data_IF_176664623476
#
_entry.id   IF_176664623476
#
_cell.length_a   1.000
_cell.length_b   1.000
_cell.length_c   1.000
_cell.angle_alpha   90.00
_cell.angle_beta   90.00
_cell.angle_gamma   90.00
#
_symmetry.space_group_name_H-M   'P 1'
#
loop_
_entity.id
_entity.type
_entity.pdbx_description
1 polymer ?
#
# COMPACT_ATOMS: atom_id res chain seq x y z
N UNK A 1 4.47 -3.53 15.28
CA UNK A 1 5.86 -3.37 14.88
C UNK A 1 6.15 -2.90 13.68
N UNK A 2 5.39 -3.08 12.43
CA UNK A 2 5.68 -2.52 10.93
C UNK A 2 5.26 -0.96 11.35
N UNK A 3 4.52 -0.16 11.91
CA UNK A 3 4.41 1.04 12.19
C UNK A 3 5.94 1.40 12.89
N UNK A 4 6.38 0.99 13.56
CA UNK A 4 7.63 1.36 14.28
C UNK A 4 8.84 1.72 13.29
N UNK A 5 8.81 0.98 12.63
CA UNK A 5 10.16 -0.07 11.48
C UNK A 5 9.66 1.26 10.28
N UNK A 6 8.47 1.89 9.47
CA UNK A 6 8.34 2.68 8.64
C UNK A 6 8.43 4.33 9.38
N UNK A 7 8.52 4.31 10.93
CA UNK A 7 8.79 5.79 11.28
C UNK A 7 10.33 5.76 11.35
N UNK A 8 10.83 4.54 12.00
CA UNK A 8 12.72 4.44 12.37
C UNK A 8 13.22 4.98 10.51
N UNK A 9 12.41 4.30 9.46
CA UNK A 9 13.12 4.56 8.29
C UNK A 9 12.76 5.68 7.72
N UNK A 10 12.01 6.58 7.91
CA UNK A 10 11.65 7.81 7.33
C UNK A 10 12.34 8.61 8.43
N UNK A 11 12.65 8.61 9.55
CA UNK A 11 13.73 9.92 10.12
C UNK A 11 14.73 9.38 9.77
N UNK A 12 15.70 7.80 9.84
CA UNK A 12 16.85 8.09 9.08
C UNK A 12 16.79 8.24 7.78
N UNK A 13 16.07 8.20 6.12
CA UNK A 13 15.93 8.79 5.20
C UNK A 13 16.15 10.74 5.43
N UNK A 14 15.15 11.19 6.37
CA UNK A 14 15.00 12.59 6.26
C UNK A 14 16.15 13.32 7.00
N UNK A 15 16.50 12.99 8.39
CA UNK A 15 17.83 12.65 8.85
C UNK A 15 19.41 12.54 8.53
N UNK A 16 19.23 11.66 7.78
CA UNK A 16 20.71 11.06 7.42
C UNK A 16 21.65 10.47 8.24
N UNK A 17 20.96 10.19 9.45
CA UNK A 17 21.70 9.70 9.91
C UNK A 17 21.89 8.28 10.73
N UNK A 18 23.02 7.92 10.76
CA UNK A 18 23.38 6.44 11.80
C UNK A 18 22.81 6.15 12.73
N UNK A 19 22.08 4.71 12.29
CA UNK A 19 21.12 3.72 12.84
C UNK A 19 20.85 3.81 14.37
N UNK A 20 21.20 4.76 15.21
CA UNK A 20 20.42 5.41 16.44
C UNK A 20 19.23 6.18 15.93
N UNK A 21 19.33 7.16 15.09
CA UNK A 21 18.42 8.06 14.80
C UNK A 21 16.91 7.31 14.29
N UNK A 22 17.52 5.83 13.78
CA UNK A 22 16.45 4.76 13.46
C UNK A 22 15.06 4.32 14.95
N UNK A 23 15.87 3.76 15.88
CA UNK A 23 15.23 3.55 16.92
C UNK A 23 14.38 4.80 17.91
N UNK A 24 15.66 6.12 18.08
CA UNK A 24 14.78 7.24 18.53
C UNK A 24 13.71 7.85 17.60
N UNK A 25 13.88 7.80 16.75
CA UNK A 25 12.92 9.20 15.46
C UNK A 25 11.56 7.25 15.82
N UNK A 26 12.07 6.14 15.48
CA UNK A 26 11.04 4.99 15.38
C UNK A 26 9.56 5.33 16.75
N UNK A 27 10.83 5.27 18.10
CA UNK A 27 9.90 5.94 19.32
C UNK A 27 8.97 6.73 19.09
N UNK A 28 9.89 8.22 19.03
CA UNK A 28 9.41 9.44 19.01
C UNK A 28 7.69 9.52 17.90
N UNK A 29 8.14 9.02 16.53
CA UNK A 29 6.99 9.14 15.63
C UNK A 29 6.08 7.76 15.59
N UNK A 30 6.12 6.91 16.35
CA UNK A 30 5.42 5.48 16.64
C UNK A 30 4.20 5.67 16.67
N UNK A 31 3.37 6.52 17.84
CA UNK A 31 1.98 6.82 17.89
C UNK A 31 1.26 7.66 16.88
N UNK A 32 2.31 8.50 16.37
CA UNK A 32 1.79 9.23 15.38
C UNK A 32 1.32 8.75 14.12
N UNK A 33 2.34 7.60 13.83
CA UNK A 33 2.53 6.90 12.74
C UNK A 33 1.32 5.96 12.77
N UNK A 34 1.47 5.06 13.89
CA UNK A 34 0.21 4.07 13.88
C UNK A 34 -1.17 5.03 13.94
N UNK A 35 -1.74 6.26 14.48
CA UNK A 35 -3.03 7.10 14.40
C UNK A 35 -3.14 7.15 13.12
N UNK A 36 -2.19 7.62 12.52
CA UNK A 36 -2.48 7.67 11.00
C UNK A 36 -2.54 6.56 9.54
N UNK A 37 -2.00 5.58 10.45
CA UNK A 37 -2.27 3.84 10.07
C UNK A 37 -4.10 3.18 10.04
N UNK A 38 -4.58 3.68 11.48
CA UNK A 38 -5.54 3.26 12.14
C UNK A 38 -6.36 4.26 11.33
N UNK A 39 -6.61 5.38 11.10
CA UNK A 39 -7.12 6.22 10.14
C UNK A 39 -7.59 6.15 8.78
N UNK A 40 -6.29 5.91 7.96
CA UNK A 40 -6.15 4.77 6.42
C UNK A 40 -7.21 3.23 6.17
N UNK A 41 -6.70 3.03 7.53
CA UNK A 41 -7.11 1.29 7.36
C UNK A 41 -9.04 1.65 7.66
N UNK A 42 -9.58 2.80 8.64
CA UNK A 42 -10.61 2.63 8.56
C UNK A 42 -11.19 3.21 7.46
N UNK A 43 -10.58 4.45 7.02
CA UNK A 43 -11.26 5.03 5.18
C UNK A 43 -11.14 3.86 4.78
N UNK A 44 -10.27 2.81 4.28
CA UNK A 44 -10.32 1.87 3.76
C UNK A 44 -11.46 0.82 3.82
N UNK A 45 -11.45 0.27 5.17
CA UNK A 45 -12.54 -0.01 5.58
C UNK A 45 -13.92 0.36 4.83
N UNK A 46 -14.25 1.85 5.00
CA UNK A 46 -15.60 1.80 4.54
C UNK A 46 -15.39 2.44 3.00
N UNK A 47 -14.54 2.73 1.97
CA UNK A 47 -14.18 2.44 0.54
C UNK A 47 -14.38 0.86 0.28
N UNK A 48 -13.84 -0.31 0.94
CA UNK A 48 -14.18 -1.58 0.68
C UNK A 48 -16.00 -1.76 0.78
N UNK A 49 -16.34 -1.44 1.95
CA UNK A 49 -17.94 -1.51 2.12
C UNK A 49 -18.66 -0.91 1.16
N UNK A 50 -18.47 0.28 0.47
CA UNK A 50 -18.93 1.10 -0.42
C UNK A 50 -19.20 0.19 -1.90
N UNK A 51 -17.73 -0.07 -1.96
CA UNK A 51 -17.46 -0.73 -3.39
C UNK A 51 -18.11 -2.08 -3.22
N UNK A 52 -17.65 -2.82 -2.22
CA UNK A 52 -17.97 -4.41 -2.25
C UNK A 52 -19.37 -5.07 -1.81
N UNK A 53 -20.25 -3.88 -0.83
CA UNK A 53 -21.49 -4.68 -0.52
C UNK A 53 -22.90 -4.29 -0.89
N UNK A 54 -22.93 -3.46 -2.18
CA UNK A 54 -23.84 -3.32 -3.19
C UNK A 54 -23.78 -4.79 -3.92
N UNK A 55 -22.43 -5.26 -4.38
CA UNK A 55 -22.14 -6.18 -5.13
C UNK A 55 -22.06 -7.38 -4.66
N UNK A 56 -21.79 -7.56 -3.62
CA UNK A 56 -22.12 -8.68 -2.68
C UNK A 56 -23.12 -9.39 -2.28
N UNK A 57 -24.11 -8.44 -1.86
CA UNK A 57 -25.50 -8.64 -1.70
C UNK A 57 -26.80 -8.63 -2.88
N UNK A 58 -26.07 -8.40 -3.83
CA UNK A 58 -26.90 -9.09 -5.24
C UNK A 58 -26.05 -10.40 -5.48
N UNK A 59 -24.95 -10.87 -5.09
CA UNK A 59 -24.42 -11.68 -5.78
C UNK A 59 -25.26 -13.37 -6.13
N UNK A 60 -26.13 -13.45 -4.80
CA UNK A 60 -26.53 -15.06 -5.17
C UNK A 60 -27.59 -14.56 -6.19
N UNK A 61 -28.49 -13.67 -6.00
CA UNK A 61 -29.77 -13.59 -6.64
C UNK A 61 -28.85 -13.50 -8.66
N UNK A 62 -27.59 -12.68 -8.91
CA UNK A 62 -27.60 -12.74 -9.93
C UNK A 62 -26.55 -14.56 -10.34
N UNK A 63 -26.51 -15.17 -9.78
CA UNK A 63 -25.83 -16.61 -9.98
C UNK A 63 -27.08 -17.61 -10.65
N UNK A 64 -27.70 -16.75 -9.73
CA UNK A 64 -29.53 -17.72 -10.29
C UNK A 64 -29.95 -17.57 -11.26
N UNK A 65 -29.95 -15.58 -11.94
CA UNK A 65 -30.93 -15.32 -12.43
C UNK A 65 -30.04 -14.77 -13.76
N UNK A 66 -28.74 -14.84 -13.95
CA UNK A 66 -28.06 -13.97 -15.11
C UNK A 66 -27.89 -15.50 -16.00
N UNK A 67 -27.79 -15.01 -17.61
CA UNK A 67 -28.14 -16.19 -18.16
C UNK A 67 -26.56 -16.62 -18.79
N UNK A 68 -25.89 -15.64 -18.07
CA UNK A 68 -24.22 -16.49 -18.43
C UNK A 68 -23.51 -15.36 -17.08
N UNK A 69 -22.40 -15.98 -16.92
CA UNK A 69 -21.52 -15.71 -15.73
C UNK A 69 -20.81 -14.75 -16.10
N UNK A 70 -20.58 -14.25 -17.18
CA UNK A 70 -19.27 -12.94 -18.15
C UNK A 70 -19.46 -11.79 -17.34
N UNK A 71 -20.88 -10.87 -17.25
CA UNK A 71 -21.35 -9.77 -16.45
C UNK A 71 -20.88 -10.27 -14.91
N UNK A 72 -20.88 -11.20 -14.03
CA UNK A 72 -20.48 -11.29 -12.84
C UNK A 72 -18.72 -11.09 -13.01
N UNK A 73 -18.20 -12.10 -13.78
CA UNK A 73 -16.66 -11.92 -14.07
C UNK A 73 -16.49 -10.45 -14.33
N UNK A 74 -16.99 -10.26 -15.32
CA UNK A 74 -16.42 -8.57 -15.46
C UNK A 74 -16.81 -7.81 -14.42
N UNK A 75 -17.72 -7.53 -13.50
CA UNK A 75 -18.02 -6.81 -12.67
C UNK A 75 -17.04 -6.99 -11.27
N UNK A 76 -16.61 -8.21 -11.12
CA UNK A 76 -15.63 -8.66 -10.14
C UNK A 76 -14.37 -7.75 -10.57
N UNK A 77 -14.12 -8.10 -11.52
CA UNK A 77 -12.62 -7.55 -12.30
C UNK A 77 -12.79 -5.74 -12.36
N UNK A 78 -14.00 -5.52 -12.72
CA UNK A 78 -14.44 -4.00 -13.16
C UNK A 78 -14.40 -3.43 -11.21
N UNK A 79 -15.00 -4.03 -10.40
CA UNK A 79 -15.09 -3.64 -8.93
C UNK A 79 -13.40 -3.52 -8.59
N UNK A 80 -12.69 -5.08 -8.68
CA UNK A 80 -11.21 -4.92 -8.35
C UNK A 80 -10.29 -3.81 -8.82
N UNK A 81 -10.38 -3.47 -9.48
CA UNK A 81 -9.50 -2.65 -10.32
C UNK A 81 -10.10 -0.97 -9.77
N UNK A 82 -11.28 -0.72 -9.30
CA UNK A 82 -11.69 0.65 -8.33
C UNK A 82 -11.05 0.46 -7.46
N UNK A 83 -11.21 -0.57 -6.97
CA UNK A 83 -11.02 -1.04 -5.40
C UNK A 83 -9.38 -1.02 -4.75
N UNK A 84 -8.41 -1.25 -5.71
CA UNK A 84 -7.19 -1.23 -6.17
C UNK A 84 -6.52 0.44 -6.47
N UNK A 85 -7.33 1.08 -7.59
CA UNK A 85 -6.77 2.59 -7.50
C UNK A 85 -7.46 3.21 -6.47
N UNK A 86 -8.36 2.64 -5.47
CA UNK A 86 -8.27 3.25 -3.85
C UNK A 86 -7.21 3.10 -3.18
N UNK A 87 -7.04 1.83 -2.85
CA UNK A 87 -6.06 0.97 -2.72
C UNK A 87 -4.68 1.89 -2.20
N UNK A 88 -4.11 2.54 -4.13
CA UNK A 88 -3.19 3.22 -4.47
C UNK A 88 -3.04 4.53 -3.77
N UNK A 89 -4.18 4.95 -4.08
CA UNK A 89 -4.35 6.27 -3.24
C UNK A 89 -4.23 6.65 -1.98
N UNK A 90 -4.27 5.73 -1.30
CA UNK A 90 -4.28 6.07 0.17
C UNK A 90 -3.35 5.48 0.72
N UNK A 91 -2.25 4.51 0.29
CA UNK A 91 -1.08 4.36 0.07
C UNK A 91 0.14 5.34 -0.06
N UNK A 92 -0.02 6.39 -1.10
CA UNK A 92 0.38 7.38 -1.86
C UNK A 92 0.29 8.85 -0.35
N UNK A 93 -1.09 8.34 0.05
CA UNK A 93 -1.37 9.29 0.79
C UNK A 93 -1.00 9.57 2.54
N UNK A 94 -1.10 8.00 2.63
CA UNK A 94 -0.39 7.88 3.96
C UNK A 94 1.06 8.01 3.99
N UNK A 95 1.61 7.31 2.96
CA UNK A 95 3.12 7.50 3.04
C UNK A 95 3.72 9.56 3.06
N UNK A 96 2.93 10.01 2.14
CA UNK A 96 2.97 11.71 2.00
C UNK A 96 3.16 12.10 3.84
N UNK A 97 1.84 11.77 3.97
CA UNK A 97 1.31 12.17 5.17
C UNK A 97 2.01 12.07 6.22
N UNK A 98 3.04 10.85 6.37
CA UNK A 98 4.18 10.17 7.27
C UNK A 98 5.37 11.56 7.04
N UNK A 99 5.52 11.55 6.12
CA UNK A 99 6.94 12.57 5.79
C UNK A 99 6.60 13.85 5.97
N UNK A 100 5.19 14.30 6.57
CA UNK A 100 5.00 15.97 6.48
C UNK A 100 4.98 15.69 7.87
N UNK A 101 4.52 14.36 8.77
CA UNK A 101 4.56 14.58 10.57
C UNK A 101 5.74 14.32 11.10
N UNK A 102 6.54 14.03 10.33
CA UNK A 102 8.23 13.90 10.74
C UNK A 102 8.85 14.94 10.67
N UNK A 103 8.55 15.24 9.15
CA UNK A 103 9.81 16.62 8.59
C UNK A 103 9.44 18.10 9.32
N UNK A 104 7.35 18.00 9.02
CA UNK A 104 6.99 19.15 9.57
C UNK A 104 6.39 20.06 10.90
N UNK A 105 6.12 18.34 11.51
CA UNK A 105 6.13 18.39 13.24
C UNK A 105 4.60 18.58 13.16
N UNK A 106 3.52 18.31 12.76
CA UNK A 106 2.23 18.57 11.68
C UNK A 106 1.52 17.59 12.76
N UNK A 107 0.61 17.91 13.58
CA UNK A 107 -0.50 16.75 14.05
C UNK A 107 -1.03 15.89 13.14
N UNK A 108 -1.16 14.58 13.42
CA UNK A 108 -2.05 13.30 12.34
C UNK A 108 -2.55 13.80 11.82
N UNK A 109 -4.34 14.76 11.95
CA UNK A 109 -5.40 15.02 10.94
C UNK A 109 -4.89 16.00 9.93
N UNK A 110 -3.83 17.51 10.01
CA UNK A 110 -3.28 18.45 8.94
C UNK A 110 -2.96 17.25 8.27
N UNK A 111 -1.31 16.62 8.71
CA UNK A 111 -0.86 15.19 7.98
C UNK A 111 -1.61 14.44 6.73
N UNK A 112 -2.47 13.81 7.84
CA UNK A 112 -3.60 13.03 7.05
C UNK A 112 -4.42 14.02 5.82
N UNK A 113 -4.82 14.95 5.78
CA UNK A 113 -5.79 16.35 5.24
C UNK A 113 -4.46 16.63 3.94
N UNK A 114 -3.18 16.46 4.24
CA UNK A 114 -2.16 16.94 3.05
C UNK A 114 -1.82 16.15 2.12
N UNK A 115 -1.87 14.43 3.09
CA UNK A 115 -1.59 13.46 2.36
C UNK A 115 -2.12 13.14 1.37
N UNK A 116 -3.93 13.38 1.13
CA UNK A 116 -4.77 12.95 0.63
C UNK A 116 -4.99 14.32 -0.31
N UNK A 117 -5.15 15.47 -0.14
CA UNK A 117 -4.86 16.45 -1.37
C UNK A 117 -3.37 16.10 -2.46
N UNK A 118 -2.44 15.77 -1.93
CA UNK A 118 -1.50 15.22 -2.60
C UNK A 118 -1.55 14.00 -3.51
N UNK A 119 -2.38 13.49 -3.05
CA UNK A 119 -2.49 11.98 -3.67
C UNK A 119 -3.72 12.29 -4.65
N UNK A 120 -4.64 13.07 -4.82
CA UNK A 120 -5.53 13.61 -5.52
C UNK A 120 -4.54 14.20 -6.95
N UNK A 121 -3.59 14.71 -6.70
CA UNK A 121 -2.69 15.65 -7.92
C UNK A 121 -1.72 14.83 -8.23
N UNK A 122 -1.43 12.98 -7.62
CA UNK A 122 0.03 12.20 -8.30
C UNK A 122 -0.54 11.39 -8.36
N UNK A 123 -1.98 10.84 -7.92
CA UNK A 123 -2.27 9.55 -7.85
C UNK A 123 -2.25 9.57 -9.50
N UNK A 124 -2.62 9.93 -10.14
CA UNK A 124 -2.54 9.63 -12.04
C UNK A 124 -1.24 8.98 -12.77
N UNK A 125 -0.26 9.80 -12.28
CA UNK A 125 1.31 9.54 -12.65
C UNK A 125 2.01 8.19 -12.10
N UNK A 126 1.53 8.05 -10.91
CA UNK A 126 2.13 7.06 -10.20
C UNK A 126 0.74 5.83 -10.27
N UNK A 127 -0.12 5.91 -11.07
CA UNK A 127 -0.90 4.42 -10.60
C UNK A 127 -0.81 3.89 -12.20
N UNK A 128 -0.16 3.96 -13.16
CA UNK A 128 0.41 3.01 -13.89
C UNK A 128 1.47 1.74 -13.54
N UNK A 129 2.55 2.46 -12.86
CA UNK A 129 3.59 1.79 -12.02
C UNK A 129 2.80 0.94 -10.74
N UNK A 130 2.12 1.34 -10.53
CA UNK A 130 1.70 0.41 -8.89
C UNK A 130 0.63 -0.10 -9.34
N UNK A 131 0.10 -0.27 -10.41
CA UNK A 131 -1.22 -0.71 -11.06
C UNK A 131 -0.92 -2.15 -11.66
N UNK A 132 0.51 -2.05 -12.40
CA UNK A 132 1.54 -2.80 -13.06
C UNK A 132 1.66 -3.95 -11.65
N UNK A 133 2.35 -3.02 -10.63
CA UNK A 133 3.08 -4.16 -9.67
C UNK A 133 1.92 -5.01 -9.00
N UNK A 134 0.42 -4.56 -8.56
CA UNK A 134 -0.57 -4.82 -8.36
C UNK A 134 -1.15 -6.08 -9.28
N UNK A 135 -1.35 -5.78 -10.39
CA UNK A 135 -1.54 -6.84 -11.38
C UNK A 135 -0.26 -7.97 -11.46
N UNK A 136 0.91 -7.69 -11.25
CA UNK A 136 2.06 -8.69 -10.78
C UNK A 136 1.66 -9.76 -9.74
N UNK A 137 1.46 -8.70 -8.28
CA UNK A 137 0.94 -9.47 -7.26
C UNK A 137 -0.24 -10.28 -7.28
N UNK A 138 -1.19 -10.17 -7.96
CA UNK A 138 -2.16 -10.63 -8.06
C UNK A 138 -2.21 -11.96 -8.89
N UNK A 139 -1.28 -11.79 -9.95
CA UNK A 139 -0.87 -12.83 -10.76
C UNK A 139 -0.43 -13.78 -10.04
N UNK A 140 0.31 -13.62 -9.15
CA UNK A 140 1.50 -14.26 -8.60
C UNK A 140 0.44 -14.76 -7.28
N UNK A 141 -0.39 -14.29 -6.80
CA UNK A 141 -1.20 -14.67 -6.05
C UNK A 141 -2.19 -15.73 -6.61
N UNK A 142 -2.46 -15.69 -7.62
CA UNK A 142 -3.96 -16.49 -8.38
C UNK A 142 -2.95 -18.10 -8.61
N UNK A 143 -1.48 -17.61 -8.95
CA UNK A 143 -0.37 -18.40 -9.27
C UNK A 143 -0.16 -19.32 -8.17
N UNK A 144 -0.16 -18.90 -6.97
CA UNK A 144 -0.17 -19.62 -5.36
C UNK A 144 -1.44 -20.11 -4.99
N UNK A 145 -2.44 -20.06 -5.32
CA UNK A 145 -3.93 -20.55 -5.41
C UNK A 145 -3.92 -21.99 -6.19
N UNK A 146 -3.63 -21.66 -7.57
CA UNK A 146 -3.34 -23.00 -8.44
C UNK A 146 -2.30 -23.71 -8.22
N UNK A 147 -1.36 -23.57 -7.76
CA UNK A 147 -0.01 -24.48 -7.65
C UNK A 147 -0.73 -25.25 -5.81
N UNK A 148 -1.39 -24.73 -4.87
CA UNK A 148 -2.02 -25.56 -3.92
C UNK A 148 -2.71 -26.95 -4.29
N UNK A 149 -3.28 -26.88 -5.44
CA UNK A 149 -4.15 -28.20 -5.88
C UNK A 149 -2.94 -28.84 -6.95
N UNK A 150 -1.75 -28.77 -7.25
CA UNK A 150 -0.47 -29.56 -8.09
C UNK A 150 0.22 -30.49 -6.97
N UNK A 151 -0.04 -31.99 -7.61
CA UNK A 151 0.49 -32.99 -6.73
C UNK A 151 2.10 -32.65 -7.42
N UNK A 152 2.74 -31.98 -8.25
CA UNK A 152 3.76 -31.63 -8.42
C UNK A 152 4.30 -30.47 -7.25
N UNK A 153 3.83 -30.14 -6.52
CA UNK A 153 4.16 -29.10 -5.82
C UNK A 153 4.62 -29.74 -4.20
N UNK A 154 3.66 -30.59 -3.92
CA UNK A 154 4.27 -31.51 -2.58
C UNK A 154 5.35 -31.82 -2.60
N UNK A 155 6.39 -32.03 -4.01
CA UNK A 155 7.84 -32.50 -3.89
C UNK A 155 8.63 -31.29 -3.23
N UNK A 156 9.71 -32.04 -2.48
CA UNK A 156 10.76 -30.89 -2.42
C UNK A 156 11.16 -29.81 -3.11
N UNK A 157 11.36 -29.97 -4.13
CA UNK A 157 11.24 -29.20 -5.93
C UNK A 157 10.67 -28.35 -5.58
N UNK A 158 9.33 -28.30 -5.56
CA UNK A 158 8.27 -27.90 -5.57
C UNK A 158 7.90 -26.64 -4.63
N UNK A 159 8.46 -26.69 -3.24
CA UNK A 159 8.20 -26.37 -1.58
C UNK A 159 9.71 -25.09 -2.34
N UNK A 160 10.78 -25.64 -2.44
CA UNK A 160 11.81 -24.59 -2.87
C UNK A 160 11.44 -23.75 -3.74
N UNK A 161 10.68 -24.01 -5.00
CA UNK A 161 10.28 -23.00 -6.07
C UNK A 161 9.36 -22.00 -5.31
N UNK A 162 8.29 -22.76 -4.77
CA UNK A 162 7.34 -21.53 -4.16
C UNK A 162 8.19 -20.49 -3.33
N UNK A 163 8.83 -21.27 -2.40
CA UNK A 163 9.96 -20.49 -1.31
C UNK A 163 10.32 -19.56 -2.26
N UNK A 164 11.05 -19.62 -3.04
CA UNK A 164 11.98 -18.27 -4.07
C UNK A 164 11.07 -17.45 -4.73
N UNK A 165 9.58 -18.44 -5.14
CA UNK A 165 8.91 -17.13 -6.16
C UNK A 165 8.25 -16.08 -4.86
N UNK A 166 8.09 -16.83 -3.68
CA UNK A 166 7.79 -15.70 -2.42
C UNK A 166 8.73 -14.68 -2.35
N UNK A 167 10.36 -15.26 -1.59
CA UNK A 167 11.16 -14.36 -1.55
C UNK A 167 10.89 -13.38 -2.70
N UNK A 168 11.07 -13.41 -3.82
CA UNK A 168 11.14 -12.73 -5.14
C UNK A 168 10.14 -11.53 -5.05
N UNK A 169 8.80 -12.06 -4.56
CA UNK A 169 7.51 -10.96 -4.38
C UNK A 169 7.87 -9.92 -3.06
N UNK A 170 8.49 -10.79 -2.02
CA UNK A 170 8.60 -9.39 -0.96
C UNK A 170 10.26 -8.42 -1.18
N UNK A 171 10.98 -9.41 -2.21
CA UNK A 171 12.24 -8.04 -2.72
C UNK A 171 11.33 -6.90 -3.70
N UNK A 172 10.79 -7.96 -4.45
CA UNK A 172 10.00 -6.57 -5.40
C UNK A 172 9.13 -5.90 -4.45
N UNK A 173 8.26 -6.01 -3.81
CA UNK A 173 7.69 -5.26 -2.65
C UNK A 173 8.33 -4.51 -2.14
N UNK A 174 9.67 -4.57 -1.25
CA UNK A 174 10.27 -3.67 -0.50
C UNK A 174 11.13 -2.65 -2.02
N UNK A 175 11.80 -3.62 -3.09
CA UNK A 175 12.21 -2.29 -4.12
C UNK A 175 11.06 -1.49 -4.31
N UNK A 176 9.67 -1.43 -4.66
CA UNK A 176 9.15 -0.75 -5.07
C UNK A 176 8.48 0.34 -3.82
N UNK A 177 8.47 -0.23 -2.51
CA UNK A 177 8.09 0.88 -1.20
C UNK A 177 9.58 2.18 -1.68
N UNK A 178 11.00 1.33 -1.30
CA UNK A 178 11.56 2.33 -1.62
C UNK A 178 12.11 3.48 -2.91
N UNK A 179 11.74 3.00 -4.21
CA UNK A 179 11.23 3.48 -4.96
C UNK A 179 10.28 4.42 -5.14
N UNK A 180 8.88 4.36 -4.07
CA UNK A 180 8.12 5.09 -4.16
C UNK A 180 8.77 6.13 -2.87
N UNK A 181 8.99 5.64 -2.09
CA UNK A 181 9.81 6.67 -0.97
C UNK A 181 10.94 7.72 -1.48
N UNK A 182 11.63 6.97 -2.36
CA UNK A 182 12.71 8.13 -2.80
C UNK A 182 12.16 9.32 -3.99
N UNK A 183 11.20 8.74 -4.87
CA UNK A 183 10.24 9.70 -5.31
C UNK A 183 9.47 10.71 -4.73
N UNK A 184 8.82 9.92 -3.60
CA UNK A 184 8.35 10.82 -2.86
C UNK A 184 9.10 12.35 -2.03
N UNK A 185 10.40 11.59 -1.73
CA UNK A 185 11.43 12.38 -0.53
C UNK A 185 11.66 13.88 -1.63
N UNK A 186 12.20 13.27 -3.14
CA UNK A 186 12.64 14.07 -4.08
C UNK A 186 11.51 14.61 -4.70
N UNK A 187 10.13 14.87 -4.17
CA UNK A 187 9.12 15.69 -4.66
C UNK A 187 8.62 16.39 -3.64
N UNK A 188 8.98 16.17 -2.40
CA UNK A 188 8.67 17.33 -1.69
C UNK A 188 9.51 18.27 -1.27
N UNK A 189 9.05 19.80 -1.53
CA UNK A 189 10.14 20.79 -1.70
C UNK A 189 10.70 20.69 -0.43
N UNK A 190 12.07 20.16 -0.39
CA UNK A 190 13.47 20.70 0.34
C UNK A 190 13.31 22.19 0.28
N UNK A 191 12.47 22.81 1.09
CA UNK A 191 12.61 23.86 2.14
C UNK A 191 13.60 23.28 2.73
N UNK A 192 15.26 24.14 2.85
CA UNK A 192 16.34 23.86 3.45
C UNK A 192 15.55 24.01 5.12
N UNK A 193 16.41 23.18 6.38
CA UNK A 193 15.93 23.27 7.49
C UNK A 193 16.99 24.63 7.59
N UNK A 194 16.06 25.52 7.37
CA UNK A 194 16.90 27.07 8.05
C UNK A 194 17.23 26.60 9.78
N UNK A 195 18.40 26.04 9.83
CA UNK A 195 19.09 26.19 11.39
C UNK A 195 18.96 27.71 11.47
N UNK A 196 17.69 28.28 12.28
CA UNK A 196 17.53 29.95 12.70
C UNK A 196 16.91 29.16 14.25
N UNK A 197 17.63 29.43 15.22
CA UNK A 197 17.53 29.70 16.61
C UNK A 197 17.48 28.52 17.23
#
# INVERSE_FOLDING_TARGET
MAAFIHAGIWTAIIYREERYSFFAGGAKYFLKCLSLGVLNMLLLLVISAIIWLPFLSRFGYWMEHLPSEAPLLWGIIGLGILWSIACIFLFIGSAYGRILIIRDQLSVFKGFKKGLVFSVKKTFKLMPALFVVFLLLAFLYLMHGFVDDSPILSTTIGIFLLFGVQQAIVWVKIALRISTYKYLLDKAPLQPITNEQ
#
